data_IF_206412965234
#
_entry.id   IF_206412965234
#
_cell.length_a   1.000
_cell.length_b   1.000
_cell.length_c   1.000
_cell.angle_alpha   90.00
_cell.angle_beta   90.00
_cell.angle_gamma   90.00
#
_symmetry.space_group_name_H-M   'P 1'
#
loop_
_entity.id
_entity.type
_entity.pdbx_description
1 polymer ?
#
# COMPACT_ATOMS: atom_id res chain seq x y z
N UNK A 1 -3.59 10.34 -11.92
CA UNK A 1 -3.38 9.05 -12.26
C UNK A 1 -3.26 7.74 -11.01
N UNK A 2 -4.65 7.04 -10.77
CA UNK A 2 -4.71 6.28 -9.91
C UNK A 2 -3.48 5.24 -9.79
N UNK A 3 -3.00 5.12 -8.54
CA UNK A 3 -1.78 3.83 -8.53
C UNK A 3 -2.89 2.71 -7.98
N UNK A 4 -1.93 1.48 -8.33
CA UNK A 4 -2.55 -0.03 -7.33
C UNK A 4 -1.91 -0.04 -6.75
N UNK A 5 -2.52 -0.98 -5.63
CA UNK A 5 -1.88 -1.08 -4.42
C UNK A 5 -0.33 -1.69 -4.43
N UNK A 6 -0.10 -2.22 -5.47
CA UNK A 6 1.50 -2.54 -5.91
C UNK A 6 2.15 -0.87 -5.68
N UNK A 7 2.04 -0.10 -6.34
CA UNK A 7 2.47 1.40 -6.88
C UNK A 7 2.75 1.78 -5.37
N UNK A 8 1.36 1.89 -4.42
CA UNK A 8 0.95 2.40 -3.21
C UNK A 8 2.39 1.81 -2.53
N UNK A 9 2.29 0.52 -2.26
CA UNK A 9 3.39 -0.04 -1.71
C UNK A 9 4.79 0.28 -1.93
N UNK A 10 5.06 0.59 -2.74
CA UNK A 10 6.74 0.17 -3.17
C UNK A 10 6.67 1.84 -2.66
N UNK A 11 5.79 2.71 -3.01
CA UNK A 11 5.94 3.99 -2.71
C UNK A 11 6.17 4.30 -0.98
N UNK A 12 5.24 3.71 -0.39
CA UNK A 12 5.70 3.41 1.17
C UNK A 12 6.80 3.33 1.42
N UNK A 13 7.55 1.99 0.93
CA UNK A 13 8.55 1.37 1.45
C UNK A 13 9.77 2.45 0.91
N UNK A 14 9.59 3.30 -0.24
CA UNK A 14 10.70 3.49 -0.52
C UNK A 14 10.84 5.27 0.61
N UNK A 15 9.80 5.29 1.22
CA UNK A 15 9.79 6.74 1.83
C UNK A 15 9.98 6.00 3.60
N UNK A 16 9.86 4.90 3.74
CA UNK A 16 10.89 4.44 5.26
C UNK A 16 11.87 3.98 4.59
N UNK A 17 12.15 3.22 3.95
CA UNK A 17 13.97 3.28 3.68
C UNK A 17 14.65 4.41 3.46
N UNK A 18 14.04 5.15 2.90
CA UNK A 18 14.64 7.04 2.81
C UNK A 18 14.85 7.67 4.19
N UNK A 19 13.55 7.27 5.01
CA UNK A 19 13.62 8.14 6.30
C UNK A 19 14.74 7.29 7.34
N UNK A 20 14.66 6.23 7.71
CA UNK A 20 15.37 5.02 8.10
C UNK A 20 16.94 5.51 7.66
N UNK A 21 17.34 5.12 6.68
CA UNK A 21 18.69 5.54 6.06
C UNK A 21 19.12 6.80 6.33
N UNK A 22 18.21 8.37 7.19
CA UNK A 22 18.52 9.23 6.99
C UNK A 22 19.16 9.77 5.99
N UNK A 23 19.33 9.40 4.48
CA UNK A 23 19.32 10.21 3.05
C UNK A 23 18.39 11.05 3.13
N UNK A 24 17.17 10.98 3.61
CA UNK A 24 16.44 11.84 3.22
C UNK A 24 15.58 12.85 4.56
N UNK A 25 15.74 13.98 4.64
CA UNK A 25 15.08 14.39 6.15
C UNK A 25 13.01 14.71 5.87
N UNK A 26 12.77 14.51 4.68
CA UNK A 26 11.37 14.57 4.37
C UNK A 26 11.30 13.48 3.42
N UNK A 27 10.00 12.76 3.01
CA UNK A 27 9.54 12.70 2.08
C UNK A 27 7.62 13.03 1.86
N UNK A 28 7.84 13.15 0.20
CA UNK A 28 6.65 13.73 -0.05
C UNK A 28 5.32 12.41 -0.36
N UNK A 29 4.13 12.14 0.08
CA UNK A 29 3.32 11.27 -0.35
C UNK A 29 1.94 12.10 -0.50
N UNK A 30 1.61 11.56 -1.84
CA UNK A 30 -0.06 11.98 -1.53
C UNK A 30 0.22 13.56 -1.51
N UNK A 31 0.74 14.79 -1.53
CA UNK A 31 1.05 16.39 -0.93
C UNK A 31 1.03 16.23 -0.02
N UNK A 32 0.87 15.10 0.76
CA UNK A 32 1.85 15.10 2.05
C UNK A 32 3.10 15.29 2.56
N UNK A 33 3.96 15.79 3.47
CA UNK A 33 5.48 15.42 3.80
C UNK A 33 5.48 14.90 5.28
N UNK A 34 5.92 13.80 4.67
CA UNK A 34 6.17 12.89 5.70
C UNK A 34 7.98 12.87 6.41
N UNK A 35 7.85 13.30 8.25
CA UNK A 35 9.17 12.78 8.10
C UNK A 35 9.57 11.79 8.86
N UNK A 36 10.47 11.87 10.09
CA UNK A 36 10.94 10.68 10.63
C UNK A 36 9.64 10.33 11.73
N UNK A 37 9.20 11.26 12.44
CA UNK A 37 8.13 11.33 13.29
C UNK A 37 6.66 10.54 12.64
N UNK A 38 6.49 10.39 11.36
CA UNK A 38 5.22 10.02 10.75
C UNK A 38 5.91 8.35 10.47
N UNK A 39 7.28 7.65 10.72
CA UNK A 39 7.15 6.73 10.13
C UNK A 39 6.47 5.06 10.70
N UNK A 40 6.15 5.57 12.11
CA UNK A 40 4.65 4.60 12.75
C UNK A 40 3.71 4.73 12.17
N UNK A 41 3.59 5.95 10.82
CA UNK A 41 2.26 5.69 9.89
C UNK A 41 2.52 5.36 9.21
N UNK A 42 3.52 5.12 8.79
CA UNK A 42 4.12 4.76 7.34
C UNK A 42 3.98 2.94 7.42
N UNK A 43 4.42 2.55 8.56
CA UNK A 43 4.77 0.79 8.79
C UNK A 43 2.90 0.95 8.68
N UNK A 44 2.44 1.38 9.48
CA UNK A 44 0.52 1.08 9.42
C UNK A 44 0.09 0.98 7.94
N UNK A 45 0.68 1.94 7.30
CA UNK A 45 0.01 2.31 5.90
C UNK A 45 0.55 0.98 5.15
N UNK A 46 1.74 0.60 5.49
CA UNK A 46 2.49 -0.44 4.40
C UNK A 46 1.80 -1.86 5.01
N UNK A 47 1.63 -1.89 5.85
CA UNK A 47 0.51 -3.48 6.79
C UNK A 47 -0.31 -3.53 6.15
N UNK A 48 -1.23 -2.59 6.27
CA UNK A 48 -2.60 -1.90 5.10
C UNK A 48 -2.65 -2.53 3.59
N UNK A 49 -1.49 -1.99 3.34
CA UNK A 49 -1.43 -2.08 1.94
C UNK A 49 -0.95 -3.95 1.82
N UNK A 50 -0.18 -4.67 2.33
CA UNK A 50 0.19 -5.89 2.09
C UNK A 50 -1.42 -6.54 2.33
N UNK A 51 -2.22 -6.17 3.37
CA UNK A 51 -3.19 -6.93 3.52
C UNK A 51 -4.56 -6.43 2.83
N UNK A 52 -4.60 -5.13 2.05
CA UNK A 52 -5.05 -5.41 0.59
C UNK A 52 -4.76 -6.41 -0.43
N UNK A 53 -3.39 -6.45 -0.41
CA UNK A 53 -2.59 -7.02 -1.53
C UNK A 53 -2.84 -8.27 -1.79
N UNK A 54 -2.86 -9.20 -0.05
CA UNK A 54 -3.39 -10.36 -0.03
C UNK A 54 -4.80 -10.48 -0.45
N UNK A 55 -5.81 -9.90 -0.12
CA UNK A 55 -7.12 -9.88 -0.72
C UNK A 55 -7.48 -9.73 -2.58
N UNK A 56 -6.85 -8.41 -2.97
CA UNK A 56 -6.95 -7.90 -4.29
C UNK A 56 -6.23 -8.46 -5.04
N UNK A 57 -4.88 -8.51 -5.07
CA UNK A 57 -3.71 -8.50 -5.93
C UNK A 57 -3.03 -7.69 -6.29
N UNK A 58 -1.91 -7.27 -6.30
CA UNK A 58 -1.16 -5.89 -6.68
C UNK A 58 -1.15 -5.22 -7.39
N UNK A 59 -1.71 -5.38 -8.53
CA UNK A 59 -2.57 -4.57 -9.86
C UNK A 59 -4.15 -4.25 -9.50
N UNK A 60 -4.58 -4.43 -8.30
CA UNK A 60 -5.47 -3.98 -7.59
C UNK A 60 -5.60 -1.96 -7.42
N UNK A 61 -6.70 -1.35 -8.33
CA UNK A 61 -6.68 -0.17 -8.45
C UNK A 61 -8.06 0.27 -7.83
N UNK A 62 -7.78 0.76 -6.24
CA UNK A 62 -9.10 1.27 -5.51
C UNK A 62 -10.04 2.30 -6.83
N UNK A 63 -11.50 2.18 -6.67
CA UNK A 63 -12.15 2.67 -7.13
C UNK A 63 -12.02 1.96 -9.02
N UNK A 64 -11.37 2.00 -9.56
CA UNK A 64 -11.20 1.63 -11.18
C UNK A 64 -11.54 -0.36 -11.23
N UNK A 65 -10.85 -0.76 -10.41
CA UNK A 65 -10.62 -2.30 -10.45
C UNK A 65 -11.63 -3.14 -8.79
N UNK A 66 -12.85 -2.60 -8.46
CA UNK A 66 -13.27 -2.73 -7.32
C UNK A 66 -13.87 -3.91 -7.26
N UNK A 67 -13.23 -5.13 -8.38
CA UNK A 67 -14.14 -6.64 -8.63
C UNK A 67 -12.35 -7.42 -7.30
N UNK A 68 -12.58 -7.79 -6.49
CA UNK A 68 -11.74 -8.40 -5.74
C UNK A 68 -11.65 -10.07 -6.52
N UNK A 69 -10.25 -10.16 -6.82
CA UNK A 69 -9.27 -11.16 -7.08
C UNK A 69 -9.85 -12.64 -6.76
N UNK A 70 -10.28 -12.25 -5.22
CA UNK A 70 -10.83 -13.78 -4.30
C UNK A 70 -12.58 -13.88 -5.06
N UNK A 71 -12.76 -13.94 -6.23
CA UNK A 71 -13.86 -15.66 -6.36
C UNK A 71 -13.64 -16.63 -7.05
N UNK A 72 -13.54 -17.53 -5.82
CA UNK A 72 -13.75 -18.49 -6.49
C UNK A 72 -13.77 -19.87 -5.08
N UNK A 73 -14.29 -20.07 -3.84
CA UNK A 73 -14.45 -21.28 -3.53
C UNK A 73 -16.22 -21.32 -2.73
N UNK A 74 -17.08 -21.16 -3.84
CA UNK A 74 -18.14 -21.79 -3.61
C UNK A 74 -18.04 -23.22 -2.98
N UNK A 75 -18.12 -23.34 -1.99
CA UNK A 75 -18.46 -24.78 -1.62
C UNK A 75 -19.55 -24.88 -1.57
N UNK A 76 -20.27 -25.18 -2.47
CA UNK A 76 -21.54 -26.10 -2.69
C UNK A 76 -21.20 -27.59 -2.09
N UNK A 77 -21.49 -28.10 -1.09
CA UNK A 77 -21.76 -29.19 -0.78
C UNK A 77 -23.45 -29.59 -0.68
N UNK A 78 -24.05 -30.21 -1.74
CA UNK A 78 -25.06 -30.76 -1.95
C UNK A 78 -25.51 -32.00 -0.97
#
# INVERSE_FOLDING_TARGET
MVKSLGEQLDRVQAAIDKLESGVAHSYEIEGRKMTYVDLPWLYKREKYLLDQIEIHGRDYIPGQNAKPKRRSALVSFG
#
